data_IF_315738932547
#
_entry.id   IF_315738932547
#
_cell.length_a   1.000
_cell.length_b   1.000
_cell.length_c   1.000
_cell.angle_alpha   90.00
_cell.angle_beta   90.00
_cell.angle_gamma   90.00
#
_symmetry.space_group_name_H-M   'P 1'
#
loop_
_entity.id
_entity.type
_entity.pdbx_description
1 polymer ?
#
# COMPACT_ATOMS: atom_id res chain seq x y z
N UNK A 1 14.67 -0.12 -10.75
CA UNK A 1 13.85 0.14 -11.04
C UNK A 1 12.42 0.23 -10.30
N UNK A 2 11.56 -1.05 -10.10
CA UNK A 2 10.56 -0.81 -9.33
C UNK A 2 11.27 -2.21 -8.24
N UNK A 3 11.67 -3.06 -8.56
CA UNK A 3 12.24 -3.45 -7.15
C UNK A 3 12.89 -2.47 -5.81
N UNK A 4 13.70 -1.75 -6.58
CA UNK A 4 14.43 -0.12 -5.44
C UNK A 4 13.17 0.03 -4.68
N UNK A 5 11.96 1.14 -5.57
CA UNK A 5 11.61 1.54 -4.82
C UNK A 5 10.22 0.47 -4.21
N UNK A 6 9.87 -0.94 -4.47
CA UNK A 6 9.14 -1.86 -3.65
C UNK A 6 10.15 -2.22 -2.28
N UNK A 7 11.31 -2.11 -2.41
CA UNK A 7 12.40 -2.52 -1.51
C UNK A 7 12.36 -1.04 -0.30
N UNK A 8 12.16 0.17 -0.90
CA UNK A 8 12.39 1.46 -0.10
C UNK A 8 10.57 1.44 0.76
N UNK A 9 9.72 1.21 0.08
CA UNK A 9 8.30 1.13 0.01
C UNK A 9 7.77 0.10 1.37
N UNK A 10 8.84 -0.67 1.18
CA UNK A 10 8.83 -2.33 2.84
C UNK A 10 9.33 -1.17 3.98
N UNK A 11 10.55 -1.06 3.19
CA UNK A 11 11.90 -0.45 5.01
C UNK A 11 10.92 1.02 5.71
N UNK A 12 10.36 1.56 4.35
CA UNK A 12 9.44 2.83 4.97
C UNK A 12 8.37 2.55 5.69
N UNK A 13 7.54 1.42 5.58
CA UNK A 13 6.73 0.90 6.15
C UNK A 13 6.92 0.38 7.78
N UNK A 14 8.23 -0.95 7.46
CA UNK A 14 8.99 -1.19 8.68
C UNK A 14 9.26 -0.09 9.90
N UNK A 15 9.65 0.91 9.46
CA UNK A 15 10.26 2.17 10.40
C UNK A 15 8.98 2.83 10.76
N UNK A 16 7.51 2.68 10.47
CA UNK A 16 6.31 2.84 11.11
C UNK A 16 5.67 3.75 10.03
N UNK A 17 4.67 3.67 9.79
CA UNK A 17 3.61 3.84 9.13
C UNK A 17 3.25 5.82 9.69
N UNK A 18 3.19 6.25 10.39
CA UNK A 18 2.79 7.30 11.30
C UNK A 18 4.39 7.91 11.35
N UNK A 19 5.55 7.03 11.04
CA UNK A 19 7.15 8.44 10.83
C UNK A 19 6.95 8.81 9.32
N UNK A 20 6.41 8.76 8.04
CA UNK A 20 6.46 8.47 7.19
C UNK A 20 5.47 10.07 7.21
N UNK A 21 6.56 11.05 6.28
CA UNK A 21 5.47 12.31 6.03
C UNK A 21 4.52 12.33 4.64
N UNK A 22 3.79 12.79 5.02
CA UNK A 22 2.11 12.57 4.27
C UNK A 22 2.28 12.78 2.75
N UNK A 23 3.23 13.62 2.12
CA UNK A 23 3.79 13.98 0.98
C UNK A 23 4.52 12.83 0.57
N UNK A 24 5.76 12.08 1.41
CA UNK A 24 6.08 11.12 0.82
C UNK A 24 5.30 9.90 0.73
N UNK A 25 4.23 9.82 1.36
CA UNK A 25 2.94 8.48 1.45
C UNK A 25 2.25 9.15 -0.30
N UNK A 26 1.97 10.05 -0.46
CA UNK A 26 0.72 10.85 -1.46
C UNK A 26 2.07 10.47 -2.55
N UNK A 27 3.53 10.84 -2.80
CA UNK A 27 4.01 10.33 -3.66
C UNK A 27 4.38 8.99 -4.31
N UNK A 28 4.85 8.33 -2.86
CA UNK A 28 4.63 6.68 -3.30
C UNK A 28 3.22 6.26 -3.52
N UNK A 29 2.29 6.37 -3.30
CA UNK A 29 1.25 6.07 -3.66
C UNK A 29 0.60 5.87 -5.22
N UNK A 30 1.18 7.11 -5.62
CA UNK A 30 0.77 8.28 -6.88
C UNK A 30 1.50 7.24 -7.63
N UNK A 31 2.66 6.62 -7.37
CA UNK A 31 3.72 6.36 -8.24
C UNK A 31 3.16 4.64 -8.33
N UNK A 32 3.35 3.78 -7.84
CA UNK A 32 2.53 2.78 -7.77
C UNK A 32 1.42 2.19 -8.33
N UNK A 33 0.28 3.49 -8.35
CA UNK A 33 -0.89 3.86 -8.59
C UNK A 33 -0.75 3.40 -10.15
N UNK A 34 0.08 4.62 -10.93
CA UNK A 34 0.36 4.86 -12.44
C UNK A 34 0.93 3.79 -12.77
N UNK A 35 1.90 3.07 -12.22
CA UNK A 35 2.53 1.55 -12.71
C UNK A 35 1.77 0.75 -12.77
N UNK A 36 0.88 0.62 -12.08
CA UNK A 36 0.11 -1.05 -11.50
C UNK A 36 -1.53 -0.85 -12.63
N UNK A 37 -1.73 0.69 -12.90
CA UNK A 37 -2.63 0.89 -13.67
C UNK A 37 -2.20 0.57 -15.02
N UNK A 38 -1.05 0.84 -15.41
CA UNK A 38 -0.11 0.73 -17.18
C UNK A 38 -0.14 -0.86 -17.24
N UNK A 39 0.17 -1.43 -16.32
CA UNK A 39 0.07 -2.88 -16.49
C UNK A 39 -0.53 -3.96 -17.39
N UNK A 40 -1.46 -3.64 -17.99
CA UNK A 40 -2.25 -4.50 -18.64
C UNK A 40 -3.19 -5.96 -17.65
N UNK A 41 -2.46 -5.94 -16.36
CA UNK A 41 -2.98 -7.42 -15.36
C UNK A 41 -3.93 -6.97 -14.62
N UNK A 42 -5.40 -7.06 -14.98
CA UNK A 42 -6.63 -6.89 -13.93
C UNK A 42 -6.14 -6.84 -12.42
N UNK A 43 -5.64 -8.04 -11.83
CA UNK A 43 -5.67 -7.90 -10.43
C UNK A 43 -4.09 -6.57 -10.17
N UNK A 44 -3.62 -6.23 -11.08
CA UNK A 44 -2.49 -5.65 -10.53
C UNK A 44 -3.22 -4.21 -10.73
N UNK A 45 -4.34 -3.76 -12.16
CA UNK A 45 -4.88 -2.55 -11.84
C UNK A 45 -5.91 -2.86 -11.04
N UNK A 46 -6.74 -3.74 -10.42
CA UNK A 46 -7.12 -3.47 -8.79
C UNK A 46 -6.81 -3.05 -7.57
N UNK A 47 -5.53 -2.83 -7.87
CA UNK A 47 -4.77 -2.64 -6.39
C UNK A 47 -4.20 -1.21 -6.51
N UNK A 48 -3.89 -0.95 -7.90
CA UNK A 48 -3.89 0.51 -8.57
C UNK A 48 -4.80 1.23 -8.63
N UNK A 49 -6.70 0.72 -8.44
CA UNK A 49 -7.59 1.94 -8.22
C UNK A 49 -7.75 1.65 -6.88
N UNK A 50 -7.46 0.89 -5.50
CA UNK A 50 -7.71 1.13 -4.59
C UNK A 50 -6.26 2.05 -3.66
N UNK A 51 -4.85 2.32 -4.64
CA UNK A 51 -3.99 3.03 -4.43
C UNK A 51 -4.74 4.42 -4.34
N UNK A 52 -5.36 4.42 -5.40
CA UNK A 52 -6.15 5.78 -6.03
C UNK A 52 -7.51 6.33 -4.73
N UNK A 53 -7.91 5.07 -4.35
CA UNK A 53 -8.95 5.73 -2.92
C UNK A 53 -7.90 6.04 -2.12
N UNK A 54 -6.61 5.19 -1.52
CA UNK A 54 -6.09 5.64 -0.45
C UNK A 54 -5.43 7.17 -1.02
N UNK A 55 -4.89 7.36 -2.15
CA UNK A 55 -4.38 8.67 -2.08
C UNK A 55 -5.25 9.78 -1.90
N UNK A 56 -7.23 9.53 -2.41
CA UNK A 56 -7.74 10.73 -2.24
C UNK A 56 -7.75 10.39 -0.41
N UNK A 57 -8.40 9.74 0.43
CA UNK A 57 -7.92 9.69 2.04
C UNK A 57 -6.76 10.79 2.35
N UNK A 58 -5.69 10.50 1.83
CA UNK A 58 -4.51 11.27 2.57
C UNK A 58 -5.05 12.44 1.92
N UNK A 59 -5.20 12.80 0.74
CA UNK A 59 -5.39 14.13 0.26
C UNK A 59 -6.67 15.22 0.60
N UNK A 60 -7.54 14.19 1.43
CA UNK A 60 -9.16 15.22 1.67
C UNK A 60 -8.78 16.02 2.58
N UNK A 61 -7.62 16.38 3.43
CA UNK A 61 -7.65 17.45 4.17
C UNK A 61 -7.97 17.35 5.81
N UNK A 62 -8.70 16.33 5.74
CA UNK A 62 -9.34 15.50 6.83
C UNK A 62 -8.43 14.14 7.26
N UNK A 63 -7.52 13.16 8.23
CA UNK A 63 -6.86 12.24 7.77
C UNK A 63 -7.81 11.06 8.79
N UNK A 64 -9.17 10.61 8.27
CA UNK A 64 -9.42 9.59 8.43
C UNK A 64 -8.72 8.46 8.92
N UNK A 65 -8.11 7.77 10.07
CA UNK A 65 -7.56 6.54 10.41
C UNK A 65 -8.33 5.99 10.23
N UNK A 66 -9.63 5.18 10.50
CA UNK A 66 -10.34 3.75 10.04
C UNK A 66 -10.58 4.00 8.66
N UNK A 67 -10.71 5.34 8.05
CA UNK A 67 -11.10 4.74 6.88
C UNK A 67 -9.87 4.85 5.84
N UNK A 68 -8.41 4.60 6.34
CA UNK A 68 -7.14 4.68 5.91
C UNK A 68 -6.51 3.88 6.38
N UNK A 69 -7.20 3.47 7.51
CA UNK A 69 -6.71 1.64 8.05
C UNK A 69 -7.16 0.54 7.41
N UNK A 70 -8.64 1.02 6.65
CA UNK A 70 -9.52 -0.08 5.85
C UNK A 70 -8.57 -0.53 4.65
N UNK A 71 -8.56 1.06 3.47
CA UNK A 71 -7.44 1.12 2.92
C UNK A 71 -5.98 0.65 2.49
N UNK A 72 -5.60 0.39 3.65
CA UNK A 72 -4.62 -0.27 3.71
C UNK A 72 -4.48 -1.51 3.75
N UNK A 73 -5.35 -2.32 5.05
CA UNK A 73 -5.98 -3.37 5.02
C UNK A 73 -6.49 -4.36 3.37
N UNK A 74 -7.32 -3.86 3.04
CA UNK A 74 -7.29 -3.95 1.66
C UNK A 74 -6.56 -4.10 0.38
N UNK A 75 -5.23 -3.42 0.34
CA UNK A 75 -4.05 -3.01 0.16
C UNK A 75 -3.38 -4.52 0.17
N UNK A 76 -3.01 -4.80 1.62
CA UNK A 76 -1.93 -5.50 2.04
C UNK A 76 -2.86 -7.22 1.22
N UNK A 77 -4.38 -7.05 1.68
CA UNK A 77 -4.95 -8.14 1.11
C UNK A 77 -4.84 -8.87 -0.66
N UNK A 78 -4.73 -8.09 -1.32
CA UNK A 78 -4.89 -8.00 -2.18
C UNK A 78 -3.22 -7.77 -3.17
N UNK A 79 -2.38 -7.18 -2.56
CA UNK A 79 -0.80 -7.76 -2.42
C UNK A 79 -0.57 -8.58 -2.11
N UNK A 80 -0.97 -9.58 -1.38
CA UNK A 80 -0.78 -10.85 -0.72
C UNK A 80 -1.03 -11.93 -2.06
N UNK A 81 -2.30 -11.38 -2.37
CA UNK A 81 -2.72 -12.61 -3.05
C UNK A 81 -2.09 -12.15 -5.24
N UNK A 82 -1.89 -10.85 -5.03
CA UNK A 82 -1.36 -10.81 -6.50
C UNK A 82 0.41 -11.66 -6.10
N UNK A 83 0.95 -11.45 -4.50
CA UNK A 83 2.13 -12.27 -4.50
C UNK A 83 2.21 -13.78 -5.14
N UNK A 84 1.16 -14.50 -4.87
CA UNK A 84 1.32 -16.32 -5.72
C UNK A 84 0.86 -15.90 -6.82
N UNK A 85 1.17 -15.00 -7.91
CA UNK A 85 0.79 -15.61 -8.91
C UNK A 85 2.45 -14.51 -9.72
N UNK A 86 2.70 -13.81 -8.54
CA UNK A 86 4.40 -13.55 -8.97
C UNK A 86 5.29 -14.38 -9.63
N UNK A 87 6.57 -13.77 -9.98
CA UNK A 87 7.36 -14.17 -10.48
C UNK A 87 8.38 -15.04 -8.82
N UNK A 88 8.87 -15.82 -9.13
CA UNK A 88 9.51 -16.45 -7.72
C UNK A 88 10.33 -15.32 -6.89
N UNK A 89 11.12 -14.51 -7.68
CA UNK A 89 12.01 -13.46 -7.48
C UNK A 89 10.85 -12.34 -6.60
N UNK A 90 9.89 -12.12 -7.17
CA UNK A 90 9.30 -10.93 -6.82
C UNK A 90 8.05 -11.65 -5.32
N UNK A 91 7.70 -12.86 -5.19
CA UNK A 91 6.57 -13.45 -4.51
C UNK A 91 7.02 -13.09 -3.03
N UNK A 92 8.30 -13.20 -2.62
CA UNK A 92 8.85 -12.96 -1.07
C UNK A 92 8.49 -11.94 -0.68
N UNK A 93 9.04 -10.57 -1.26
CA UNK A 93 8.75 -9.27 -1.41
C UNK A 93 7.56 -8.89 -1.16
N UNK A 94 6.66 -9.07 -2.34
CA UNK A 94 5.49 -8.56 -2.45
C UNK A 94 4.63 -9.36 -1.50
N UNK A 95 5.13 -10.55 -0.53
CA UNK A 95 4.09 -11.17 0.69
C UNK A 95 4.67 -10.40 1.86
N UNK A 96 6.00 -9.68 1.80
CA UNK A 96 6.31 -9.00 2.96
C UNK A 96 5.77 -7.78 2.81
N UNK A 97 5.44 -6.84 1.86
CA UNK A 97 4.75 -5.65 1.66
C UNK A 97 2.97 -5.96 1.68
N UNK A 98 2.85 -6.83 1.10
CA UNK A 98 1.53 -7.43 1.88
C UNK A 98 1.40 -6.85 3.23
N UNK A 99 2.06 -7.72 4.03
CA UNK A 99 2.15 -8.36 5.51
C UNK A 99 2.09 -6.52 6.35
N UNK A 100 3.02 -6.07 5.86
CA UNK A 100 3.57 -4.84 6.29
C UNK A 100 2.20 -3.50 5.94
N UNK A 101 1.55 -4.01 4.94
CA UNK A 101 0.34 -3.05 4.68
C UNK A 101 -0.83 -3.43 5.88
N UNK A 102 -1.14 -4.63 5.62
CA UNK A 102 -1.89 -5.75 6.86
C UNK A 102 -1.65 -4.84 8.55
N UNK A 103 -0.89 -5.35 8.77
CA UNK A 103 -0.13 -5.01 10.22
C UNK A 103 -0.47 -3.31 10.09
N UNK A 104 -0.10 -2.00 9.22
CA UNK A 104 -0.58 -0.87 9.16
C UNK A 104 -1.78 -0.51 9.10
N UNK A 105 -2.65 -1.21 8.85
CA UNK A 105 -4.08 -1.42 8.35
C UNK A 105 -4.52 -1.44 9.83
N UNK A 106 -4.40 -2.84 10.45
CA UNK A 106 -4.52 -2.96 11.78
C UNK A 106 -4.75 -2.22 12.58
N UNK A 107 -3.37 -1.49 12.47
CA UNK A 107 -2.72 -0.55 13.82
C UNK A 107 -3.98 0.91 13.74
N UNK A 108 -4.20 1.25 12.69
CA UNK A 108 -4.66 2.56 12.20
C UNK A 108 -6.28 2.32 12.79
N UNK A 109 -6.41 1.04 12.40
CA UNK A 109 -7.89 0.69 12.61
C UNK A 109 -8.52 0.87 14.31
N UNK A 110 -7.22 -0.09 14.93
CA UNK A 110 -7.21 0.07 16.38
C UNK A 110 -7.39 1.57 17.17
N UNK A 111 -6.12 2.43 16.61
CA UNK A 111 -6.26 3.60 16.91
C UNK A 111 -7.34 4.54 16.56
N UNK A 112 -8.54 4.26 15.58
CA UNK A 112 -9.35 5.31 15.65
C UNK A 112 -10.76 4.59 16.67
N UNK A 113 -10.47 3.32 17.04
CA UNK A 113 -11.57 3.06 18.16
C UNK A 113 -11.03 3.11 19.23
N UNK A 114 -9.75 3.78 19.99
CA UNK A 114 -9.47 4.16 20.93
C UNK A 114 -10.06 5.51 21.54
#
# INVERSE_FOLDING_TARGET
MTTDLLNATIHALQTGLTSIPLSAAQDNTETWQHQLLQSGEPALQDIGRELGNLQSLLSSGSLNAASIGRSLSMLGAQTTQAATHAEEELQATLRTLGDQLLEAGRKLETQAAA
#
